data_IF_807097952811
#
_entry.id   IF_807097952811
#
_cell.length_a   1.000
_cell.length_b   1.000
_cell.length_c   1.000
_cell.angle_alpha   90.00
_cell.angle_beta   90.00
_cell.angle_gamma   90.00
#
_symmetry.space_group_name_H-M   'P 1'
#
loop_
_entity.id
_entity.type
_entity.pdbx_description
1 polymer ?
#
# COMPACT_ATOMS: atom_id res chain seq x y z
N UNK A 1 3.14 2.09 23.49
CA UNK A 1 3.26 1.94 21.71
C UNK A 1 4.32 1.16 22.02
N UNK A 2 4.17 -0.56 22.59
CA UNK A 2 5.47 -1.08 22.99
C UNK A 2 6.15 -1.74 21.47
N UNK A 3 7.44 -1.66 21.76
CA UNK A 3 8.38 -2.33 20.49
C UNK A 3 8.29 -3.01 19.83
N UNK A 4 7.35 -4.11 20.06
CA UNK A 4 6.53 -5.21 19.30
C UNK A 4 6.10 -5.51 17.86
N UNK A 5 5.22 -4.10 18.22
CA UNK A 5 4.34 -3.84 16.65
C UNK A 5 5.48 -3.72 15.27
N UNK A 6 6.55 -2.88 15.72
CA UNK A 6 7.65 -2.42 15.08
C UNK A 6 8.28 -3.73 14.13
N UNK A 7 8.28 -4.77 15.00
CA UNK A 7 9.13 -6.21 14.25
C UNK A 7 8.42 -6.90 13.77
N UNK A 8 6.76 -6.63 13.54
CA UNK A 8 6.14 -7.41 12.53
C UNK A 8 6.22 -7.15 11.25
N UNK A 9 6.59 -5.69 11.11
CA UNK A 9 6.29 -5.44 9.49
C UNK A 9 8.12 -5.33 9.07
N UNK A 10 8.80 -5.97 9.57
CA UNK A 10 10.29 -6.27 9.48
C UNK A 10 10.71 -7.84 8.85
N UNK A 11 9.29 -8.36 8.21
CA UNK A 11 9.62 -9.91 8.14
C UNK A 11 8.93 -10.30 6.94
N UNK A 12 10.04 -10.37 6.19
CA UNK A 12 9.71 -10.51 4.51
C UNK A 12 8.93 -11.55 4.50
N UNK A 13 8.31 -12.57 5.44
CA UNK A 13 7.14 -13.02 5.26
C UNK A 13 6.10 -12.91 5.39
N UNK A 14 6.10 -11.84 6.41
CA UNK A 14 4.73 -10.96 5.91
C UNK A 14 4.05 -10.14 4.79
N UNK A 15 5.42 -9.48 4.30
CA UNK A 15 5.44 -8.97 3.23
C UNK A 15 4.82 -9.80 1.61
N UNK A 16 5.61 -11.12 1.61
CA UNK A 16 5.30 -12.17 0.72
C UNK A 16 3.68 -12.51 0.97
N UNK A 17 3.12 -12.70 2.34
CA UNK A 17 2.09 -13.38 2.77
C UNK A 17 0.97 -12.18 2.27
N UNK A 18 1.33 -11.15 2.26
CA UNK A 18 0.00 -9.65 1.81
C UNK A 18 0.28 -9.37 -0.20
N UNK A 19 1.18 -9.80 -0.60
CA UNK A 19 1.18 -9.33 -1.80
C UNK A 19 0.76 -11.26 -2.09
N UNK A 20 1.03 -12.06 -1.87
CA UNK A 20 -0.22 -13.61 -1.77
C UNK A 20 -1.17 -13.18 -1.91
N UNK A 21 -1.99 -12.32 -0.77
CA UNK A 21 -3.35 -12.32 -0.68
C UNK A 21 -3.55 -11.43 -1.68
N UNK A 22 -3.32 -10.38 -2.15
CA UNK A 22 -3.43 -9.68 -3.35
C UNK A 22 -3.53 -10.06 -4.66
N UNK A 23 -2.57 -10.70 -4.64
CA UNK A 23 -2.83 -11.57 -6.20
C UNK A 23 -3.92 -12.52 -6.00
N UNK A 24 -4.34 -13.41 -4.91
CA UNK A 24 -5.18 -13.96 -4.81
C UNK A 24 -6.94 -13.60 -4.55
N UNK A 25 -6.78 -12.28 -4.45
CA UNK A 25 -8.05 -11.33 -4.82
C UNK A 25 -7.86 -10.68 -5.54
N UNK A 26 -6.99 -10.52 -6.36
CA UNK A 26 -6.87 -9.64 -8.02
C UNK A 26 -7.40 -11.91 -9.28
N UNK A 27 -8.09 -12.63 -8.73
CA UNK A 27 -7.83 -13.52 -9.16
C UNK A 27 -6.78 -14.82 -10.03
N UNK A 28 -5.89 -14.39 -9.22
CA UNK A 28 -4.63 -15.08 -9.05
C UNK A 28 -3.39 -14.45 -9.65
N UNK A 29 -3.66 -12.93 -10.39
CA UNK A 29 -2.57 -12.89 -11.59
C UNK A 29 -2.86 -11.25 -11.33
N UNK A 30 -1.62 -10.67 -11.09
CA UNK A 30 -1.59 -8.89 -10.98
C UNK A 30 -0.21 -8.78 -12.34
N UNK A 31 -0.75 -7.74 -13.41
CA UNK A 31 0.15 -7.14 -14.09
C UNK A 31 0.30 -5.69 -13.78
N UNK A 32 1.48 -5.64 -13.84
CA UNK A 32 1.81 -3.77 -13.89
C UNK A 32 2.26 -4.07 -14.76
N UNK A 33 2.34 -3.08 -15.58
CA UNK A 33 3.39 -2.54 -16.68
C UNK A 33 4.44 -1.60 -16.35
N UNK A 34 5.18 -1.05 -17.08
CA UNK A 34 6.16 -0.39 -17.04
C UNK A 34 6.25 1.22 -16.38
N UNK A 35 4.94 1.37 -17.34
CA UNK A 35 4.82 3.07 -17.00
C UNK A 35 3.75 2.84 -15.31
N UNK A 36 3.12 1.78 -14.87
CA UNK A 36 3.01 1.69 -13.75
C UNK A 36 3.71 1.37 -12.75
N UNK A 37 4.71 0.71 -12.92
CA UNK A 37 6.12 1.10 -12.18
C UNK A 37 6.37 2.14 -12.06
N UNK A 38 6.87 2.74 -13.05
CA UNK A 38 7.36 4.34 -12.96
C UNK A 38 7.07 5.26 -12.36
N UNK A 39 5.24 5.14 -12.29
CA UNK A 39 4.69 5.93 -11.55
C UNK A 39 4.66 5.96 -9.93
N UNK A 40 5.03 4.51 -9.75
CA UNK A 40 4.88 4.77 -8.01
C UNK A 40 6.46 5.85 -7.38
N UNK A 41 5.92 6.82 -7.19
CA UNK A 41 7.07 8.07 -6.55
C UNK A 41 7.54 7.38 -5.43
N UNK A 42 8.27 8.13 -4.28
CA UNK A 42 9.12 7.82 -3.36
C UNK A 42 8.06 9.33 -2.34
N UNK A 43 6.86 9.92 -3.03
CA UNK A 43 6.06 10.58 -2.95
C UNK A 43 4.76 9.70 -2.26
N UNK A 44 4.68 8.75 -2.48
CA UNK A 44 3.32 7.57 -2.96
C UNK A 44 3.73 7.32 -0.85
N UNK A 45 2.63 7.60 -0.03
CA UNK A 45 2.96 7.32 1.09
C UNK A 45 1.80 6.49 1.08
N UNK A 46 1.93 4.86 1.42
CA UNK A 46 1.09 3.65 1.67
C UNK A 46 1.19 3.50 3.11
N UNK A 47 -0.12 3.69 3.39
CA UNK A 47 -0.52 3.56 4.87
C UNK A 47 -0.56 2.07 5.06
N UNK A 48 -0.75 1.20 5.51
CA UNK A 48 -1.24 0.31 6.49
C UNK A 48 -1.06 0.01 7.80
N UNK A 49 -2.88 -0.61 7.77
CA UNK A 49 -3.29 -0.47 9.01
C UNK A 49 -4.42 -1.83 9.38
N UNK A 50 -4.63 -2.11 10.42
CA UNK A 50 -5.34 -3.12 10.93
C UNK A 50 -6.83 -2.70 11.48
N UNK A 51 -8.04 -3.18 10.58
CA UNK A 51 -9.29 -2.97 11.35
C UNK A 51 -9.57 -4.02 12.47
N UNK A 52 -8.94 -3.83 13.51
CA UNK A 52 -9.71 -4.88 14.64
C UNK A 52 -11.48 -5.38 14.48
N UNK A 53 -11.88 -4.43 14.10
CA UNK A 53 -13.71 -4.72 14.48
C UNK A 53 -14.33 -5.51 13.14
N UNK A 54 -13.72 -5.14 11.94
CA UNK A 54 -13.80 -5.86 10.55
C UNK A 54 -12.64 -7.17 10.57
N UNK A 55 -11.31 -7.14 11.46
CA UNK A 55 -10.62 -7.94 11.06
C UNK A 55 -9.34 -8.32 9.59
N UNK A 56 -9.74 -6.79 9.52
CA UNK A 56 -8.76 -6.57 8.08
C UNK A 56 -7.57 -5.90 8.18
N UNK A 57 -7.00 -6.15 7.11
CA UNK A 57 -5.65 -5.24 6.82
C UNK A 57 -6.71 -4.56 5.83
N UNK A 58 -6.17 -3.09 5.82
CA UNK A 58 -6.25 -2.03 5.23
C UNK A 58 -4.91 -1.27 4.78
N UNK A 59 -4.88 -1.54 3.01
CA UNK A 59 -3.83 -0.79 2.51
C UNK A 59 -4.45 0.39 1.81
N UNK A 60 -3.89 1.94 2.16
CA UNK A 60 -4.50 3.19 1.48
C UNK A 60 -3.05 3.61 1.46
N UNK A 61 -3.38 4.33 -0.52
CA UNK A 61 -2.40 5.01 -0.92
C UNK A 61 -3.07 6.65 -0.52
N UNK A 62 -1.85 7.26 0.40
CA UNK A 62 -2.84 8.64 -0.13
C UNK A 62 -1.34 9.51 -1.29
N UNK A 63 -1.92 10.06 -2.20
CA UNK A 63 -1.63 10.81 -2.92
C UNK A 63 -1.75 12.08 -2.65
N UNK A 64 -0.37 12.33 -2.69
CA UNK A 64 -0.25 14.05 -2.36
C UNK A 64 0.17 14.42 -4.06
N UNK A 65 -1.33 14.64 -4.60
CA UNK A 65 -1.76 15.90 -5.27
C UNK A 65 -1.19 16.70 -5.00
N UNK A 66 0.21 17.28 -5.21
CA UNK A 66 0.61 19.03 -4.81
C UNK A 66 -1.13 19.91 -5.91
N UNK A 67 -1.63 20.91 -5.67
CA UNK A 67 -2.70 21.70 -6.14
C UNK A 67 -1.46 21.90 -7.60
N UNK A 68 -1.60 21.55 -8.62
CA UNK A 68 -1.10 22.46 -9.86
C UNK A 68 -1.98 23.73 -9.95
N UNK A 69 -0.96 24.77 -9.54
CA UNK A 69 -1.39 26.20 -9.96
C UNK A 69 -1.59 26.11 -10.60
N UNK A 70 -3.41 26.15 -11.44
CA UNK A 70 -3.58 26.27 -12.48
C UNK A 70 -4.99 26.04 -12.94
N UNK A 71 -6.10 26.19 -11.71
CA UNK A 71 -7.31 26.50 -11.72
C UNK A 71 -7.37 27.86 -10.91
N UNK A 72 -7.40 28.66 -11.32
CA UNK A 72 -8.07 30.34 -11.42
C UNK A 72 -8.90 30.53 -12.60
N UNK A 73 -9.91 31.09 -12.26
CA UNK A 73 -10.36 31.46 -13.50
C UNK A 73 -9.68 32.53 -13.84
#
# INVERSE_FOLDING_TARGET
MDSDERSALNDKEMLFTLLTAIVKKSNGEIRISEDEMDAVTKKDMMMMYYDKSAKEIILSLHLFTNPTEGDFC
#
